data_IF_794553314285
#
_entry.id   IF_794553314285
#
_cell.length_a   1.000
_cell.length_b   1.000
_cell.length_c   1.000
_cell.angle_alpha   90.00
_cell.angle_beta   90.00
_cell.angle_gamma   90.00
#
_symmetry.space_group_name_H-M   'P 1'
#
loop_
_entity.id
_entity.type
_entity.pdbx_description
1 polymer ?
#
# COMPACT_ATOMS: atom_id res chain seq x y z
N UNK A 1 -3.26 -0.21 23.77
CA UNK A 1 -4.30 0.00 22.81
C UNK A 1 -4.73 -0.22 21.28
N UNK A 2 -5.29 -0.29 20.41
CA UNK A 2 -5.65 -0.08 19.40
C UNK A 2 -5.56 1.30 18.72
N UNK A 3 -4.56 1.55 17.63
CA UNK A 3 -4.70 3.35 17.24
C UNK A 3 -5.26 3.41 16.52
N UNK A 4 -6.37 2.68 16.23
CA UNK A 4 -7.42 2.91 14.57
C UNK A 4 -7.92 2.11 14.41
N UNK A 5 -9.29 2.21 13.90
CA UNK A 5 -10.01 1.34 13.55
C UNK A 5 -9.62 -0.10 12.85
N UNK A 6 -9.13 0.71 11.74
CA UNK A 6 -7.87 -1.23 10.95
C UNK A 6 -7.71 -1.54 12.18
N UNK A 7 -6.44 -1.49 13.29
CA UNK A 7 -5.84 -1.90 13.76
C UNK A 7 -6.36 -2.96 14.91
N UNK A 8 -7.33 -1.93 15.44
CA UNK A 8 -8.23 -2.99 16.00
C UNK A 8 -8.73 -4.46 15.30
N UNK A 9 -9.52 -4.02 14.11
CA UNK A 9 -10.20 -4.96 13.74
C UNK A 9 -8.87 -6.00 13.17
N UNK A 10 -8.14 -5.62 12.68
CA UNK A 10 -7.28 -6.32 12.12
C UNK A 10 -6.35 -7.60 13.24
N UNK A 11 -6.13 -7.11 14.56
CA UNK A 11 -6.04 -7.97 15.57
C UNK A 11 -7.41 -8.52 16.24
N UNK A 12 -8.64 -8.40 15.62
CA UNK A 12 -9.48 -8.67 16.52
C UNK A 12 -9.66 -11.07 16.08
N UNK A 13 -8.73 -10.80 15.40
CA UNK A 13 -8.72 -12.32 14.46
C UNK A 13 -10.34 -12.78 13.49
N UNK A 14 -10.79 -11.78 13.39
CA UNK A 14 -11.74 -11.87 11.91
C UNK A 14 -11.12 -11.50 11.04
N UNK A 15 -12.03 -11.73 9.84
CA UNK A 15 -11.79 -11.74 8.08
C UNK A 15 -11.81 -10.31 8.46
N UNK A 16 -11.29 -9.08 7.40
CA UNK A 16 -10.76 -8.13 7.36
C UNK A 16 -10.86 -8.11 5.84
N UNK A 17 -11.56 -6.85 5.62
CA UNK A 17 -11.75 -6.59 3.88
C UNK A 17 -11.11 -4.93 3.83
N UNK A 18 -10.56 -5.23 2.90
CA UNK A 18 -9.86 -3.68 2.74
C UNK A 18 -10.06 -3.27 0.86
N UNK A 19 -10.60 -2.08 0.63
CA UNK A 19 -9.91 -1.70 -1.22
C UNK A 19 -9.14 -0.93 -1.05
N UNK A 20 -8.18 -0.39 -2.62
CA UNK A 20 -7.87 0.16 -2.59
C UNK A 20 -8.76 1.52 -3.93
N UNK A 21 -8.33 2.70 -3.96
CA UNK A 21 -8.75 3.49 -4.29
C UNK A 21 -7.49 4.75 -5.06
N UNK A 22 -7.38 5.06 -6.44
CA UNK A 22 -6.56 5.66 -6.82
C UNK A 22 -6.86 7.20 -7.28
N UNK A 23 -5.79 7.75 -6.47
CA UNK A 23 -6.29 9.33 -6.60
C UNK A 23 -6.30 10.04 -8.26
N UNK A 24 -7.19 10.74 -8.86
CA UNK A 24 -7.61 11.66 -10.06
C UNK A 24 -6.48 12.30 -10.55
N UNK A 25 -6.35 12.69 -11.55
CA UNK A 25 -5.39 13.38 -12.10
C UNK A 25 -5.58 14.52 -12.65
N UNK A 26 -6.27 15.31 -11.64
CA UNK A 26 -6.27 16.74 -11.21
C UNK A 26 -6.92 17.16 -10.08
N UNK A 27 -7.29 18.43 -10.11
CA UNK A 27 -8.02 18.65 -8.85
C UNK A 27 -9.76 18.70 -8.38
N UNK A 28 -10.25 17.94 -8.95
CA UNK A 28 -11.47 17.51 -9.29
C UNK A 28 -11.71 16.01 -8.73
N UNK A 29 -12.31 15.92 -7.43
CA UNK A 29 -11.93 14.83 -6.16
C UNK A 29 -13.42 14.12 -6.43
N UNK A 30 -14.48 14.65 -7.51
CA UNK A 30 -15.90 14.24 -7.27
C UNK A 30 -15.85 12.38 -7.55
N UNK A 31 -14.57 11.99 -8.08
CA UNK A 31 -14.87 10.84 -9.06
C UNK A 31 -14.71 9.62 -7.59
N UNK A 32 -13.07 10.24 -6.61
CA UNK A 32 -12.85 9.73 -5.52
C UNK A 32 -13.87 9.52 -4.45
N UNK A 33 -14.07 11.13 -4.22
CA UNK A 33 -15.28 11.27 -3.04
C UNK A 33 -16.68 9.85 -3.80
N UNK A 34 -17.54 9.73 -4.80
CA UNK A 34 -18.23 8.95 -5.27
C UNK A 34 -17.48 7.43 -4.59
N UNK A 35 -16.33 6.92 -5.21
CA UNK A 35 -15.74 5.60 -4.83
C UNK A 35 -15.73 5.34 -3.00
N UNK A 36 -15.58 6.66 -2.54
CA UNK A 36 -15.06 6.70 -0.75
C UNK A 36 -16.94 6.44 -0.29
N UNK A 37 -17.84 6.96 -0.76
CA UNK A 37 -19.14 6.82 -0.44
C UNK A 37 -19.79 5.69 -0.69
N UNK A 38 -19.18 4.81 -1.67
CA UNK A 38 -20.03 3.39 -2.33
C UNK A 38 -19.17 2.41 -0.97
N UNK A 39 -18.27 2.80 -0.79
CA UNK A 39 -17.43 1.89 -0.27
C UNK A 39 -17.03 1.89 1.38
N UNK A 40 -17.10 2.84 1.81
CA UNK A 40 -16.24 3.16 3.18
C UNK A 40 -17.56 2.52 4.58
N UNK A 41 -18.31 2.38 3.85
CA UNK A 41 -19.42 1.42 4.78
C UNK A 41 -19.80 -0.24 4.31
N UNK A 42 -18.74 -0.58 3.48
CA UNK A 42 -18.72 -2.18 2.86
C UNK A 42 -17.47 -2.42 3.32
N UNK A 43 -16.53 -1.94 3.36
CA UNK A 43 -14.76 -2.14 3.79
C UNK A 43 -14.34 -1.80 5.45
N UNK A 44 -13.41 -2.62 5.37
CA UNK A 44 -12.86 -2.23 7.14
C UNK A 44 -11.97 -0.78 6.89
N UNK A 45 -11.23 -0.89 5.90
CA UNK A 45 -10.37 0.06 5.38
C UNK A 45 -10.11 0.37 4.05
N UNK A 46 -10.02 1.89 3.69
CA UNK A 46 -9.58 1.97 2.41
C UNK A 46 -7.70 2.85 1.75
N UNK A 47 -7.56 1.58 1.16
CA UNK A 47 -6.22 2.75 0.77
C UNK A 47 -6.02 3.43 -0.30
N UNK A 48 -5.29 4.35 -0.35
CA UNK A 48 -4.80 5.37 -1.25
C UNK A 48 -3.86 5.64 -1.82
N UNK A 49 -3.53 5.07 -2.63
CA UNK A 49 -2.31 4.78 -3.66
C UNK A 49 -2.06 6.35 -3.62
N UNK A 50 -0.24 6.34 -3.94
CA UNK A 50 0.74 7.25 -4.51
C UNK A 50 1.24 7.13 -5.16
N UNK A 51 1.10 7.67 -6.25
CA UNK A 51 1.32 7.81 -7.59
C UNK A 51 1.61 6.34 -8.44
N UNK A 52 0.45 5.85 -8.13
CA UNK A 52 0.29 4.43 -9.11
C UNK A 52 0.86 4.29 -10.26
N UNK A 53 2.26 3.53 -10.82
CA UNK A 53 2.70 3.51 -11.75
C UNK A 53 3.96 4.59 -12.15
N UNK A 54 3.92 5.71 -10.69
CA UNK A 54 4.89 6.42 -11.28
C UNK A 54 3.94 7.62 -11.91
N UNK A 55 2.77 7.71 -12.31
CA UNK A 55 1.69 8.54 -12.74
C UNK A 55 1.61 9.33 -11.63
N UNK A 56 2.14 10.71 -12.33
CA UNK A 56 1.69 12.12 -11.32
C UNK A 56 0.00 12.14 -11.03
N UNK A 57 -1.02 12.66 -9.70
CA UNK A 57 -1.98 12.47 -9.62
C UNK A 57 -2.23 13.14 -8.07
N UNK A 58 -3.29 12.86 -7.70
CA UNK A 58 -3.77 13.82 -6.75
C UNK A 58 -3.31 13.54 -5.47
N UNK A 59 -2.31 13.50 -4.51
CA UNK A 59 -1.66 13.21 -3.38
C UNK A 59 -2.27 11.96 -2.81
N UNK A 60 -1.35 10.90 -2.15
CA UNK A 60 -2.40 9.85 -1.13
C UNK A 60 -2.60 10.82 -0.23
N UNK A 61 -2.00 11.59 0.38
CA UNK A 61 -2.62 12.16 2.14
C UNK A 61 -3.86 12.74 1.52
N UNK A 62 -3.85 13.50 0.57
CA UNK A 62 -5.32 14.41 0.12
C UNK A 62 -6.04 13.48 0.67
N UNK A 63 -6.28 12.36 -0.57
CA UNK A 63 -7.39 11.24 -0.66
C UNK A 63 -7.77 10.92 0.66
N UNK A 64 -6.65 10.70 1.39
CA UNK A 64 -6.68 9.90 2.91
C UNK A 64 -7.85 10.66 3.98
N UNK A 65 -7.39 12.00 3.98
CA UNK A 65 -8.33 13.47 4.85
C UNK A 65 -9.33 13.68 3.77
N UNK A 66 -9.76 13.29 2.75
CA UNK A 66 -11.45 13.23 2.07
C UNK A 66 -11.65 11.50 2.80
N UNK A 67 -11.03 10.81 2.73
CA UNK A 67 -11.69 9.58 3.56
C UNK A 67 -12.12 10.10 4.60
N UNK A 68 -11.62 10.74 5.62
CA UNK A 68 -11.68 11.18 6.79
C UNK A 68 -13.14 12.30 6.87
N UNK A 69 -12.99 12.97 6.19
CA UNK A 69 -14.35 13.96 5.94
C UNK A 69 -15.23 13.16 5.71
N UNK A 70 -15.13 12.15 5.10
CA UNK A 70 -16.88 11.30 4.36
C UNK A 70 -16.94 10.00 5.83
N UNK A 71 -16.17 9.82 6.74
CA UNK A 71 -16.14 9.38 7.71
C UNK A 71 -15.60 7.54 7.43
N UNK A 72 -14.64 7.16 6.75
CA UNK A 72 -13.78 6.27 6.69
C UNK A 72 -13.06 6.00 7.32
N UNK A 73 -12.19 4.88 6.98
CA UNK A 73 -11.05 4.56 7.60
C UNK A 73 -9.84 4.53 6.39
N UNK A 74 -8.58 5.54 6.56
CA UNK A 74 -7.56 5.59 5.81
C UNK A 74 -7.02 4.52 5.69
N UNK A 75 -5.43 3.77 4.87
CA UNK A 75 -4.42 3.25 4.64
C UNK A 75 -3.91 4.28 4.34
N UNK A 76 -2.87 5.14 4.40
CA UNK A 76 -1.84 5.86 3.37
C UNK A 76 -0.72 5.27 2.99
N UNK A 77 -0.88 4.91 1.50
CA UNK A 77 0.39 4.26 1.30
C UNK A 77 1.14 5.54 1.25
N UNK A 78 2.84 5.22 1.30
CA UNK A 78 3.71 6.35 1.09
C UNK A 78 4.65 6.07 0.71
N UNK A 79 5.18 6.36 -0.81
CA UNK A 79 6.31 5.75 -1.38
C UNK A 79 7.57 6.29 -1.31
N UNK A 80 8.81 6.21 -1.43
CA UNK A 80 10.47 7.03 -1.25
C UNK A 80 10.83 7.20 -2.31
N UNK A 81 10.49 6.79 -3.65
CA UNK A 81 10.34 6.76 -4.80
C UNK A 81 11.08 8.72 -4.91
N UNK A 82 10.15 9.50 -4.69
CA UNK A 82 10.20 10.61 -5.12
C UNK A 82 10.13 11.76 -4.30
N UNK A 83 10.30 11.24 -2.69
CA UNK A 83 10.34 11.95 -1.36
C UNK A 83 11.76 11.93 -0.82
N UNK A 84 12.49 13.00 -0.28
CA UNK A 84 13.58 12.31 0.87
C UNK A 84 12.81 12.59 2.11
N UNK A 85 13.63 12.10 3.42
CA UNK A 85 13.53 12.31 4.71
C UNK A 85 13.16 13.23 5.19
N UNK A 86 12.82 14.72 4.64
CA UNK A 86 12.56 15.50 5.35
C UNK A 86 10.85 15.90 5.13
N UNK A 87 10.53 15.48 3.46
CA UNK A 87 9.37 15.34 3.20
C UNK A 87 8.12 13.87 3.61
N UNK A 88 9.02 12.86 3.85
CA UNK A 88 8.51 12.07 4.52
C UNK A 88 8.02 12.28 5.74
N UNK A 89 8.74 12.73 6.60
CA UNK A 89 8.28 13.03 8.36
C UNK A 89 7.35 14.05 8.42
N UNK A 90 7.67 15.28 7.48
CA UNK A 90 6.71 16.33 7.00
C UNK A 90 5.50 15.95 7.15
N UNK A 91 4.96 15.39 5.79
CA UNK A 91 3.70 14.26 5.51
C UNK A 91 3.28 13.18 6.88
N UNK A 92 3.94 12.47 7.34
CA UNK A 92 3.59 11.77 8.79
C UNK A 92 3.36 12.59 9.42
N UNK A 93 3.87 13.58 10.04
CA UNK A 93 3.08 14.20 11.03
C UNK A 93 1.96 15.05 10.62
N UNK A 94 1.82 15.69 9.40
CA UNK A 94 0.39 16.15 8.93
C UNK A 94 -0.80 15.05 8.92
N UNK A 95 -0.37 13.41 8.63
CA UNK A 95 -1.08 12.69 8.61
C UNK A 95 -1.53 12.26 9.47
N UNK A 96 -0.82 11.98 10.76
CA UNK A 96 -1.08 11.97 12.46
C UNK A 96 -1.68 13.02 13.39
N UNK A 97 -1.65 14.38 12.61
CA UNK A 97 -2.59 15.30 13.31
C UNK A 97 -4.23 15.54 12.78
N UNK A 98 -3.98 14.47 11.65
CA UNK A 98 -5.69 14.98 11.17
C UNK A 98 -6.37 13.07 11.12
N UNK A 99 -5.79 12.41 12.51
CA UNK A 99 -6.31 11.30 12.86
C UNK A 99 -5.92 10.10 11.65
N UNK A 100 -5.27 10.03 10.59
CA UNK A 100 -4.42 8.88 9.91
C UNK A 100 -3.41 8.53 11.08
N UNK A 101 -3.80 7.05 10.87
CA UNK A 101 -2.84 6.23 11.88
C UNK A 101 -2.62 5.31 10.97
N UNK A 102 -2.90 4.52 9.95
CA UNK A 102 -2.41 3.82 9.25
C UNK A 102 -1.87 4.16 7.86
N UNK A 103 -0.25 3.21 7.76
CA UNK A 103 0.50 3.57 6.82
C UNK A 103 1.09 2.42 6.31
N UNK A 104 1.00 2.56 4.51
CA UNK A 104 1.77 0.91 3.90
C UNK A 104 2.99 1.64 3.56
N UNK A 105 3.90 1.19 4.10
CA UNK A 105 5.40 2.06 3.84
C UNK A 105 5.93 1.12 2.13
N UNK A 106 6.20 1.78 1.14
CA UNK A 106 6.69 1.35 0.19
C UNK A 106 7.74 1.90 -0.47
N UNK A 107 8.71 1.60 -1.71
CA UNK A 107 10.03 1.89 -2.23
C UNK A 107 8.93 2.81 -3.23
N UNK A 108 8.42 2.45 -4.12
CA UNK A 108 7.53 2.59 -4.96
C UNK A 108 8.36 2.30 -6.50
N UNK A 109 7.66 1.87 -7.93
CA UNK A 109 7.88 2.04 -8.42
C UNK A 109 9.26 3.12 -9.50
N UNK A 110 9.90 2.39 -10.19
CA UNK A 110 10.67 3.47 -10.88
C UNK A 110 10.32 4.75 -11.58
N UNK A 111 10.88 5.75 -11.98
CA UNK A 111 10.11 7.11 -12.59
C UNK A 111 10.30 7.04 -13.78
N UNK A 112 10.85 6.05 -14.75
CA UNK A 112 10.72 6.00 -15.69
C UNK A 112 9.39 5.31 -16.58
N UNK A 113 9.05 3.95 -15.28
CA UNK A 113 7.84 3.60 -15.65
C UNK A 113 6.82 4.46 -15.69
N UNK A 114 6.66 5.93 -15.09
CA UNK A 114 6.20 6.77 -14.99
C UNK A 114 5.72 7.92 -16.05
N UNK A 115 4.97 9.13 -16.09
CA UNK A 115 4.79 10.03 -17.01
C UNK A 115 5.35 11.19 -17.03
N UNK A 116 6.61 11.11 -15.96
CA UNK A 116 7.71 12.18 -15.88
C UNK A 116 8.70 11.25 -15.76
N UNK A 117 9.49 10.86 -17.02
CA UNK A 117 10.43 10.26 -17.45
C UNK A 117 11.80 11.31 -16.88
N UNK A 118 11.58 12.67 -16.91
CA UNK A 118 12.71 13.95 -16.53
C UNK A 118 12.76 13.61 -14.97
N UNK A 119 11.73 12.98 -14.30
CA UNK A 119 11.78 13.94 -12.85
C UNK A 119 13.21 13.24 -12.15
N UNK A 120 13.82 13.55 -11.27
CA UNK A 120 14.51 13.32 -10.45
C UNK A 120 14.74 12.08 -9.55
N UNK A 121 14.61 10.75 -9.50
CA UNK A 121 14.88 9.80 -8.57
C UNK A 121 15.33 10.01 -7.22
N UNK A 122 14.28 10.32 -5.92
CA UNK A 122 14.94 10.46 -4.82
C UNK A 122 15.68 9.44 -4.06
N UNK A 123 14.47 8.31 -4.13
CA UNK A 123 14.87 7.27 -3.25
C UNK A 123 15.60 7.25 -2.10
N UNK A 124 16.04 8.19 -1.47
CA UNK A 124 17.02 8.59 0.08
C UNK A 124 16.55 7.57 0.73
N UNK A 125 15.19 7.16 1.24
CA UNK A 125 15.18 5.91 1.92
C UNK A 125 14.22 4.62 0.92
N UNK A 126 14.46 3.42 1.27
CA UNK A 126 13.59 2.21 0.99
C UNK A 126 12.60 2.19 2.27
N UNK A 127 11.47 1.34 1.44
CA UNK A 127 10.58 0.77 2.18
C UNK A 127 10.87 -0.04 3.33
N UNK A 128 12.00 -0.38 3.92
CA UNK A 128 12.65 -0.82 5.74
C UNK A 128 12.77 0.44 5.62
N UNK A 129 13.60 1.33 5.52
CA UNK A 129 14.62 2.89 6.16
C UNK A 129 12.90 3.28 6.43
N UNK A 130 11.86 3.62 5.81
CA UNK A 130 10.95 4.34 5.98
C UNK A 130 10.34 4.04 7.28
N UNK A 131 10.04 2.30 7.22
CA UNK A 131 9.66 1.60 8.75
C UNK A 131 10.34 2.02 9.88
N UNK A 132 11.33 2.49 9.74
CA UNK A 132 12.80 2.29 10.97
C UNK A 132 12.62 4.07 10.93
N UNK A 133 12.42 4.74 10.14
CA UNK A 133 12.06 6.14 10.26
C UNK A 133 10.54 6.40 10.93
N UNK A 134 9.80 5.97 11.08
CA UNK A 134 8.73 6.05 11.42
C UNK A 134 9.17 5.33 12.82
N UNK A 135 9.10 4.45 13.09
CA UNK A 135 9.96 3.78 14.30
C UNK A 135 10.46 5.07 15.10
N UNK A 136 11.53 5.31 14.90
CA UNK A 136 12.27 6.52 15.38
C UNK A 136 11.43 7.65 15.77
N UNK A 137 10.47 8.13 14.74
CA UNK A 137 9.24 9.23 15.40
C UNK A 137 8.59 8.59 15.90
N UNK A 138 8.05 7.06 16.39
CA UNK A 138 7.19 6.86 17.49
C UNK A 138 7.72 7.04 18.93
N UNK A 139 9.47 7.16 18.88
CA UNK A 139 9.92 7.35 20.13
C UNK A 139 10.20 8.72 20.55
N UNK A 140 9.26 9.38 19.46
CA UNK A 140 9.64 11.05 19.92
C UNK A 140 10.98 12.05 19.41
N UNK A 141 11.07 10.80 18.12
CA UNK A 141 12.69 11.52 17.93
C UNK A 141 12.71 12.11 16.13
N UNK A 142 12.98 12.82 15.36
CA UNK A 142 13.32 13.12 14.22
C UNK A 142 14.41 11.96 13.72
N UNK A 143 15.20 11.68 12.46
CA UNK A 143 15.78 11.15 12.13
C UNK A 143 16.88 11.44 12.27
N UNK A 144 17.27 13.16 12.65
CA UNK A 144 18.44 13.64 13.23
C UNK A 144 18.58 13.48 14.57
N UNK A 145 17.97 12.79 15.21
CA UNK A 145 17.76 12.64 16.19
C UNK A 145 17.19 13.76 17.39
N UNK A 146 16.57 15.17 17.17
CA UNK A 146 16.01 16.22 18.22
C UNK A 146 14.49 15.92 17.91
N UNK A 147 14.15 16.55 19.64
CA UNK A 147 12.97 15.61 20.12
C UNK A 147 11.97 16.62 19.21
N UNK A 148 10.17 15.79 18.72
CA UNK A 148 9.77 15.54 18.35
C UNK A 148 8.77 16.61 19.38
N UNK A 149 7.77 17.70 19.40
CA UNK A 149 6.56 17.52 20.51
C UNK A 149 5.72 16.74 20.28
N UNK A 150 5.58 15.57 20.82
CA UNK A 150 4.74 14.42 21.13
C UNK A 150 5.46 13.23 20.18
N UNK A 151 4.70 12.45 20.34
CA UNK A 151 5.24 11.26 19.61
C UNK A 151 4.11 10.90 18.39
N UNK A 152 4.11 10.69 16.94
CA UNK A 152 3.01 10.05 16.29
C UNK A 152 2.61 8.65 16.48
N UNK A 153 2.21 7.79 16.53
CA UNK A 153 1.61 6.17 16.81
C UNK A 153 0.98 5.80 15.48
N UNK A 154 1.60 4.70 14.59
CA UNK A 154 0.93 4.27 13.52
C UNK A 154 1.09 3.07 12.93
N UNK A 155 -0.52 2.04 12.70
CA UNK A 155 -0.34 0.86 12.40
C UNK A 155 0.88 0.96 10.78
N UNK A 156 1.81 -0.09 10.63
CA UNK A 156 3.18 0.22 9.82
C UNK A 156 2.48 -1.56 9.10
N UNK A 157 2.01 -1.28 7.86
CA UNK A 157 2.22 -2.12 6.89
C UNK A 157 3.20 -1.92 5.84
N UNK A 158 3.39 -3.30 4.85
CA UNK A 158 4.28 -3.04 3.92
C UNK A 158 4.27 -4.03 2.54
N UNK A 159 4.15 -3.84 1.67
CA UNK A 159 4.18 -4.68 0.44
C UNK A 159 4.89 -6.22 0.64
N UNK A 160 4.71 -7.14 0.07
CA UNK A 160 5.41 -8.46 -0.40
C UNK A 160 4.71 -8.65 -2.00
N UNK A 161 5.45 -9.39 -2.22
CA UNK A 161 5.20 -10.09 -4.04
C UNK A 161 5.76 -11.62 -3.66
N UNK A 162 4.53 -12.20 -3.51
CA UNK A 162 4.30 -13.68 -3.22
C UNK A 162 5.00 -14.75 -4.55
N UNK A 163 4.41 -14.20 -5.46
CA UNK A 163 5.09 -14.89 -6.74
C UNK A 163 6.29 -14.02 -7.87
N UNK A 164 6.94 -13.28 -6.86
CA UNK A 164 7.88 -12.21 -7.82
C UNK A 164 8.63 -14.11 -8.10
N UNK A 165 9.29 -14.02 -9.79
CA UNK A 165 9.90 -14.81 -10.31
C UNK A 165 11.45 -15.27 -9.19
N UNK A 166 11.74 -14.60 -8.51
CA UNK A 166 12.97 -14.39 -7.49
C UNK A 166 12.62 -14.53 -6.08
N UNK A 167 12.14 -15.28 -5.76
CA UNK A 167 11.22 -15.45 -4.48
C UNK A 167 11.93 -14.77 -3.27
N UNK A 168 13.65 -15.39 -2.96
CA UNK A 168 14.33 -15.15 -1.80
C UNK A 168 15.21 -14.00 -1.54
N UNK A 169 15.11 -13.43 -2.60
CA UNK A 169 15.19 -11.47 -1.99
C UNK A 169 14.05 -10.88 -1.74
N UNK A 170 12.63 -11.41 -1.80
CA UNK A 170 11.58 -11.08 -1.56
C UNK A 170 11.36 -11.29 -0.25
N UNK A 171 11.63 -12.75 0.29
CA UNK A 171 11.99 -13.34 1.86
C UNK A 171 13.05 -12.52 2.73
N UNK A 172 13.91 -12.13 2.26
CA UNK A 172 15.19 -11.46 2.80
C UNK A 172 14.54 -9.90 3.24
N UNK A 173 14.17 -9.17 1.76
CA UNK A 173 13.33 -8.47 2.04
C UNK A 173 11.92 -8.48 3.30
N UNK A 174 11.62 -9.09 2.94
CA UNK A 174 10.22 -9.38 4.35
C UNK A 174 10.14 -9.35 5.72
N UNK A 175 11.54 -10.12 5.88
CA UNK A 175 12.26 -10.43 7.35
C UNK A 175 12.19 -9.03 7.56
N UNK A 176 13.78 -8.14 6.75
CA UNK A 176 13.64 -6.92 7.36
C UNK A 176 13.01 -5.82 7.30
N UNK A 177 11.53 -5.89 6.71
CA UNK A 177 10.52 -5.15 6.93
C UNK A 177 10.00 -5.45 8.12
N UNK A 178 9.71 -7.20 8.46
CA UNK A 178 9.23 -7.61 10.07
C UNK A 178 10.17 -7.17 10.99
N UNK A 179 11.31 -7.18 10.73
CA UNK A 179 12.01 -6.67 11.92
C UNK A 179 12.63 -5.24 12.50
N UNK A 180 12.19 -3.95 11.12
CA UNK A 180 11.86 -2.87 10.86
C UNK A 180 10.67 -2.56 11.99
N UNK A 181 9.79 -3.55 11.98
CA UNK A 181 8.69 -3.35 12.83
C UNK A 181 7.42 -3.30 11.88
N UNK A 182 7.12 -3.79 11.16
CA UNK A 182 5.85 -3.83 10.12
C UNK A 182 5.04 -4.54 10.84
N UNK A 183 3.71 -4.43 11.05
CA UNK A 183 2.60 -5.33 11.68
C UNK A 183 1.95 -5.34 10.46
N UNK A 184 1.73 -5.65 9.48
CA UNK A 184 0.79 -6.05 8.35
C UNK A 184 1.43 -6.03 7.03
N UNK A 185 1.07 -7.21 6.18
CA UNK A 185 1.54 -6.99 4.62
C UNK A 185 0.88 -7.29 3.78
N UNK A 186 0.49 -6.33 2.78
CA UNK A 186 -0.29 -6.10 1.75
C UNK A 186 0.64 -7.56 0.76
N UNK A 187 -0.38 -8.26 -0.11
CA UNK A 187 0.53 -8.68 -1.07
C UNK A 187 0.25 -7.68 -2.31
N UNK A 188 1.03 -8.43 -3.13
CA UNK A 188 0.99 -7.89 -4.61
C UNK A 188 -0.73 -9.10 -5.47
N UNK A 189 -1.00 -8.96 -6.30
CA UNK A 189 -2.37 -9.16 -7.07
C UNK A 189 -2.23 -10.78 -6.97
N UNK A 190 -2.73 -11.77 -6.17
CA UNK A 190 -2.87 -13.29 -6.46
C UNK A 190 -3.81 -13.93 -7.13
N UNK A 191 -2.82 -14.50 -8.35
CA UNK A 191 -3.54 -15.90 -8.97
C UNK A 191 -3.22 -16.96 -8.89
N UNK A 192 -2.17 -17.27 -8.13
CA UNK A 192 -2.11 -18.47 -8.28
C UNK A 192 -2.00 -18.73 -6.38
N UNK A 193 -2.59 -19.93 -6.47
CA UNK A 193 -3.11 -19.95 -4.55
C UNK A 193 -2.07 -20.66 -3.80
N UNK A 194 -1.24 -21.81 -4.84
CA UNK A 194 -0.32 -22.53 -4.46
C UNK A 194 1.19 -21.73 -4.16
N UNK A 195 1.30 -20.51 -4.97
CA UNK A 195 2.32 -19.71 -4.93
C UNK A 195 2.18 -19.54 -3.31
N UNK A 196 1.07 -18.58 -3.17
CA UNK A 196 0.18 -18.16 -1.86
C UNK A 196 0.55 -19.34 -0.49
N UNK A 197 0.14 -20.13 -0.96
CA UNK A 197 0.00 -21.46 0.49
C UNK A 197 1.68 -21.36 0.84
N UNK A 198 2.50 -21.68 -0.42
CA UNK A 198 4.11 -21.46 0.11
C UNK A 198 4.49 -20.52 0.97
N UNK A 199 3.67 -19.19 0.20
CA UNK A 199 4.41 -17.67 1.07
C UNK A 199 3.85 -18.29 2.77
N UNK A 200 2.94 -18.41 2.80
CA UNK A 200 2.09 -18.54 4.01
C UNK A 200 2.53 -19.34 5.02
N UNK A 201 2.84 -20.74 4.53
CA UNK A 201 3.63 -21.19 5.07
C UNK A 201 4.99 -20.98 5.64
N UNK A 202 5.96 -19.64 5.10
CA UNK A 202 7.05 -18.97 5.83
C UNK A 202 6.50 -17.96 6.45
N UNK A 203 5.51 -16.86 5.74
CA UNK A 203 5.20 -16.32 7.06
C UNK A 203 4.61 -16.32 8.10
N UNK A 204 4.65 -17.48 8.48
CA UNK A 204 3.41 -18.24 9.36
C UNK A 204 4.72 -17.86 10.66
N UNK A 205 5.87 -17.90 10.83
CA UNK A 205 6.63 -18.15 11.59
C UNK A 205 6.98 -17.00 12.41
N UNK A 206 6.45 -15.80 11.86
CA UNK A 206 6.35 -14.11 12.05
C UNK A 206 5.11 -13.36 12.54
N UNK A 207 4.64 -13.10 13.82
CA UNK A 207 3.61 -12.12 14.28
C UNK A 207 3.34 -11.30 13.68
N UNK A 208 2.97 -11.35 12.74
CA UNK A 208 2.48 -10.11 11.42
C UNK A 208 1.19 -10.72 10.99
N UNK A 209 0.66 -9.89 10.51
CA UNK A 209 -0.91 -10.17 9.65
C UNK A 209 -0.53 -9.83 8.14
N UNK A 210 -1.21 -11.18 7.14
CA UNK A 210 -0.97 -10.85 5.67
C UNK A 210 -2.09 -11.02 5.41
N UNK A 211 -2.52 -9.34 4.07
CA UNK A 211 -3.65 -9.48 3.84
C UNK A 211 -3.68 -9.75 2.28
N UNK A 212 -4.13 -10.96 1.79
CA UNK A 212 -3.76 -11.21 0.24
C UNK A 212 -4.71 -9.80 -0.97
N UNK A 213 -3.66 -9.55 -1.83
CA UNK A 213 -4.46 -8.90 -2.60
C UNK A 213 -4.77 -9.52 -3.79
N UNK A 214 -6.17 -8.83 -3.91
CA UNK A 214 -7.10 -9.50 -5.42
C UNK A 214 -7.06 -8.15 -5.79
N UNK A 215 -6.88 -8.60 -7.30
CA UNK A 215 -7.34 -7.52 -8.73
C UNK A 215 -8.61 -8.25 -9.06
N UNK A 216 -9.82 -7.71 -9.52
CA UNK A 216 -10.89 -8.37 -10.32
C UNK A 216 -10.84 -7.63 -11.61
N UNK A 217 -10.59 -9.19 -12.56
CA UNK A 217 -10.41 -8.52 -13.95
C UNK A 217 -11.74 -8.75 -14.40
N UNK A 218 -12.09 -7.71 -14.93
CA UNK A 218 -13.18 -7.29 -15.73
C UNK A 218 -13.25 -8.04 -17.28
N UNK A 219 -11.99 -8.28 -17.80
CA UNK A 219 -12.17 -8.74 -19.21
C UNK A 219 -11.05 -9.33 -19.64
N UNK A 220 -10.74 -10.33 -20.78
CA UNK A 220 -9.40 -10.71 -20.89
C UNK A 220 -8.28 -9.46 -21.39
N UNK A 221 -9.29 -8.61 -22.18
CA UNK A 221 -8.38 -7.27 -22.56
C UNK A 221 -7.40 -6.80 -21.12
N UNK A 222 -8.53 -6.45 -19.83
CA UNK A 222 -7.89 -5.64 -19.00
C UNK A 222 -6.60 -6.96 -18.52
N UNK A 223 -7.05 -8.34 -18.50
CA UNK A 223 -5.78 -9.20 -17.95
C UNK A 223 -4.52 -9.34 -18.74
N UNK A 224 -4.72 -9.14 -20.38
CA UNK A 224 -3.58 -9.01 -21.38
C UNK A 224 -2.97 -7.72 -20.80
N UNK A 225 -3.48 -6.67 -20.71
CA UNK A 225 -2.92 -5.08 -20.27
C UNK A 225 -2.45 -5.18 -19.17
N UNK A 226 -2.87 -6.07 -17.94
CA UNK A 226 -1.83 -5.91 -16.89
C UNK A 226 -0.67 -6.76 -17.14
N UNK A 227 -0.73 -7.88 -17.61
CA UNK A 227 0.71 -8.31 -18.18
C UNK A 227 1.55 -7.82 -18.59
N UNK A 228 1.02 -6.97 -20.23
CA UNK A 228 2.21 -5.98 -20.37
C UNK A 228 2.39 -5.08 -20.06
N UNK A 229 1.74 -4.19 -19.36
CA UNK A 229 2.05 -2.82 -19.00
C UNK A 229 2.21 -2.56 -17.51
N UNK A 230 1.97 -3.73 -16.28
CA UNK A 230 1.97 -3.41 -15.00
C UNK A 230 2.88 -4.46 -14.39
N UNK A 231 4.16 -3.86 -14.10
CA UNK A 231 5.08 -4.50 -13.69
C UNK A 231 4.89 -4.87 -12.43
N UNK A 232 5.15 -6.60 -11.76
CA UNK A 232 5.24 -7.48 -11.25
C UNK A 232 3.55 -8.22 -11.00
N UNK A 233 2.62 -8.00 -11.58
CA UNK A 233 1.64 -8.42 -12.29
C UNK A 233 1.70 -9.62 -13.04
N UNK A 234 1.29 -11.08 -13.09
CA UNK A 234 1.25 -12.24 -13.87
C UNK A 234 0.04 -12.49 -14.13
N UNK A 235 -1.10 -12.27 -14.64
CA UNK A 235 -2.31 -12.76 -14.70
C UNK A 235 -2.00 -14.76 -15.90
N UNK A 236 -2.27 -15.97 -15.49
CA UNK A 236 -1.99 -17.01 -15.82
C UNK A 236 -2.70 -17.03 -17.31
N UNK A 237 -2.22 -17.22 -17.96
CA UNK A 237 -2.86 -18.12 -19.92
C UNK A 237 -4.42 -18.69 -19.22
N UNK A 238 -4.57 -19.19 -18.52
CA UNK A 238 -5.43 -20.07 -18.48
C UNK A 238 -6.68 -19.00 -17.66
N UNK A 239 -6.57 -18.10 -17.13
CA UNK A 239 -7.44 -17.21 -16.45
C UNK A 239 -7.32 -16.37 -17.74
N UNK A 240 -6.95 -15.85 -18.15
CA UNK A 240 -6.98 -15.23 -20.12
C UNK A 240 -8.07 -16.08 -20.81
N UNK A 241 -7.67 -16.65 -20.84
CA UNK A 241 -8.63 -17.69 -22.17
C UNK A 241 -10.30 -18.17 -21.55
N UNK A 242 -10.54 -17.95 -20.18
CA UNK A 242 -11.45 -18.54 -19.47
C UNK A 242 -12.20 -17.33 -19.85
N UNK A 243 -11.67 -15.94 -19.08
CA UNK A 243 -12.19 -14.65 -19.41
C UNK A 243 -12.80 -14.44 -20.70
N UNK A 244 -12.00 -15.10 -21.73
CA UNK A 244 -12.30 -15.02 -23.26
C UNK A 244 -13.23 -15.43 -23.60
N UNK A 245 -13.87 -16.62 -23.28
CA UNK A 245 -14.43 -17.91 -23.72
C UNK A 245 -15.97 -16.99 -23.30
N UNK A 246 -16.04 -16.18 -22.40
CA UNK A 246 -17.65 -15.51 -22.11
C UNK A 246 -17.78 -14.39 -23.15
N UNK A 247 -19.08 -14.38 -23.47
CA UNK A 247 -19.66 -13.32 -24.19
C UNK A 247 -19.30 -11.74 -23.21
N UNK A 248 -19.51 -10.88 -23.84
CA UNK A 248 -19.28 -9.76 -23.60
C UNK A 248 -20.78 -9.66 -22.69
N UNK A 249 -21.44 -9.11 -21.25
CA UNK A 249 -22.21 -8.79 -20.75
C UNK A 249 -22.39 -7.85 -20.88
#
# INVERSE_FOLDING_TARGET
MAKSLFEEKLNSGKFLVTTEIGPPKGVDTSEIVHHIELLKDKVDAINVTDHQSSVMRFPSLGGCLLIKEHGGEPILQMTTRDRNRLALQADLLLAYSRGIRNVLCLTGDAIEVGDHKEAKPVFDLDSVQLIRMVRTMESGKDLAGHDLKGAPEFCLGASVHPAADFIEPQLIKFDKKVAAGAQFFQTQGIYDLDTLHRFMQYAHQFNVKILAGIIVLASARMARYMNDNVPGIMVPNAIIDELASVEKG
#
